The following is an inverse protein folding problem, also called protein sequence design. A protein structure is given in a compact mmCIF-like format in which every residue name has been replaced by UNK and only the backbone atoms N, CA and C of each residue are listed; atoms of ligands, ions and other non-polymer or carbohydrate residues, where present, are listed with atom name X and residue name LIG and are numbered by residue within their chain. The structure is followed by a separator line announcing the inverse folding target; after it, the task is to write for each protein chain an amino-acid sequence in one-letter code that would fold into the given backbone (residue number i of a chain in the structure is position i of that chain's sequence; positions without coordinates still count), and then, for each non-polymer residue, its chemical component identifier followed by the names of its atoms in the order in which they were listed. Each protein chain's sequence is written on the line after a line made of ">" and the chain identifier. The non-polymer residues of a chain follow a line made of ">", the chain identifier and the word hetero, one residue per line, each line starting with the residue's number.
data_IF_299416152812
#
_entry.id   IF_299416152812
#
_cell.length_a   1.000
_cell.length_b   1.000
_cell.length_c   1.000
_cell.angle_alpha   90.00
_cell.angle_beta   90.00
_cell.angle_gamma   90.00
#
_symmetry.space_group_name_H-M   'P 1'
#
loop_
_entity.id
_entity.type
_entity.pdbx_description
1 polymer ?
#
# COMPACT_ATOMS: atom_id res chain seq x y z
N UNK A 1 -28.72 -12.70 0.09
CA UNK A 1 -28.42 -11.63 -0.61
C UNK A 1 -27.64 -10.96 0.42
N UNK A 2 -27.95 -11.11 1.57
CA UNK A 2 -27.55 -10.41 2.98
C UNK A 2 -26.21 -10.47 3.46
N UNK A 3 -26.65 -11.73 3.52
CA UNK A 3 -24.84 -12.22 3.59
C UNK A 3 -23.92 -12.69 2.78
N UNK A 4 -24.09 -12.27 1.74
CA UNK A 4 -23.42 -12.29 0.30
C UNK A 4 -22.88 -11.39 0.41
N UNK A 5 -23.89 -9.97 0.76
CA UNK A 5 -22.60 -8.68 0.72
C UNK A 5 -21.84 -8.54 2.02
N UNK A 6 -21.72 -9.18 2.89
CA UNK A 6 -21.24 -9.33 4.01
C UNK A 6 -19.86 -9.69 3.78
N UNK A 7 -20.13 -11.40 2.86
CA UNK A 7 -18.80 -11.72 2.74
C UNK A 7 -17.89 -11.34 1.69
N UNK A 8 -18.64 -10.79 0.36
CA UNK A 8 -18.05 -9.80 -0.32
C UNK A 8 -17.04 -8.43 0.37
N UNK A 9 -17.95 -7.68 0.85
CA UNK A 9 -16.84 -6.39 2.01
C UNK A 9 -15.79 -7.38 2.54
N UNK A 10 -16.21 -8.23 3.32
CA UNK A 10 -15.24 -9.29 4.24
C UNK A 10 -13.76 -9.39 3.08
N UNK A 11 -14.23 -10.02 2.03
CA UNK A 11 -13.59 -10.95 0.81
C UNK A 11 -12.21 -9.74 0.56
N UNK A 12 -12.96 -8.48 0.41
CA UNK A 12 -12.57 -7.28 -0.34
C UNK A 12 -11.35 -6.44 0.63
N UNK A 13 -11.71 -6.36 1.99
CA UNK A 13 -10.85 -6.07 3.08
C UNK A 13 -9.57 -7.11 3.12
N UNK A 14 -10.11 -8.34 2.95
CA UNK A 14 -9.10 -9.43 3.23
C UNK A 14 -7.93 -8.70 1.97
N UNK A 15 -8.35 -8.98 0.68
CA UNK A 15 -7.88 -8.74 -0.29
C UNK A 15 -6.99 -7.45 -0.55
N UNK A 16 -7.26 -6.26 -0.38
CA UNK A 16 -6.76 -4.90 0.03
C UNK A 16 -5.50 -5.14 1.14
N UNK A 17 -5.81 -5.94 2.51
CA UNK A 17 -5.04 -6.13 3.29
C UNK A 17 -3.66 -6.98 2.81
N UNK A 18 -3.68 -7.77 2.43
CA UNK A 18 -3.00 -9.06 1.11
C UNK A 18 -2.19 -7.45 0.50
N UNK A 19 -2.33 -6.97 -0.62
CA UNK A 19 -1.92 -6.13 -1.22
C UNK A 19 -1.62 -5.01 -0.69
N UNK A 20 -1.59 -4.37 0.60
CA UNK A 20 -0.98 -3.53 1.70
C UNK A 20 0.10 -3.73 2.40
N UNK A 21 0.47 -5.39 2.62
CA UNK A 21 1.60 -5.81 2.87
C UNK A 21 3.40 -5.95 1.82
N UNK A 22 2.30 -5.96 0.58
CA UNK A 22 3.61 -5.86 -0.30
C UNK A 22 4.97 -4.61 -0.06
N UNK A 23 4.39 -3.80 -0.37
CA UNK A 23 4.67 -2.38 -0.11
C UNK A 23 5.07 -1.97 1.33
N UNK A 24 4.60 -2.18 2.41
CA UNK A 24 4.87 -2.15 3.21
C UNK A 24 6.13 -3.06 4.14
N UNK A 25 6.40 -4.13 3.38
CA UNK A 25 7.51 -4.95 3.24
C UNK A 25 9.04 -4.53 2.56
N UNK A 26 8.34 -3.86 1.54
CA UNK A 26 9.45 -3.41 0.70
C UNK A 26 10.08 -1.64 0.84
N UNK A 27 9.11 -1.02 1.72
CA UNK A 27 9.66 0.01 2.54
C UNK A 27 11.08 -0.15 3.95
N UNK A 28 9.98 -1.17 4.93
CA UNK A 28 10.66 -1.91 5.70
C UNK A 28 12.06 -2.75 5.52
N UNK A 29 12.37 -3.42 4.28
CA UNK A 29 13.44 -3.73 4.41
C UNK A 29 14.34 -2.45 3.58
N UNK A 30 13.97 -1.49 2.57
CA UNK A 30 14.71 -0.70 1.90
C UNK A 30 15.35 0.18 3.30
N UNK A 31 14.56 0.25 4.23
CA UNK A 31 14.90 1.29 5.24
C UNK A 31 15.95 0.55 5.98
N UNK A 32 15.61 -0.79 6.47
CA UNK A 32 16.38 -1.89 7.30
C UNK A 32 17.95 -1.64 6.67
N UNK A 33 18.18 -1.76 4.87
CA UNK A 33 19.26 -1.90 4.40
C UNK A 33 19.99 -0.38 4.31
N UNK A 34 19.27 0.38 4.72
CA UNK A 34 19.67 2.07 4.60
C UNK A 34 20.00 2.21 5.98
N UNK A 35 19.88 1.30 6.58
CA UNK A 35 20.71 2.14 8.18
C UNK A 35 21.54 0.93 8.25
N UNK A 36 21.85 -0.48 7.65
CA UNK A 36 22.78 -1.08 7.71
C UNK A 36 24.16 -0.86 7.10
N UNK A 37 23.38 -0.75 6.01
CA UNK A 37 24.48 0.22 5.05
C UNK A 37 25.00 1.74 4.51
N UNK A 38 24.57 2.07 5.16
CA UNK A 38 24.72 3.84 5.65
C UNK A 38 26.36 4.03 4.88
N UNK A 39 27.28 3.83 5.54
CA UNK A 39 28.78 3.92 5.78
C UNK A 39 29.25 3.60 4.43
N UNK A 40 28.95 2.51 3.72
CA UNK A 40 29.57 1.78 2.86
C UNK A 40 28.82 1.91 1.13
N UNK A 41 27.82 2.32 1.14
CA UNK A 41 26.74 2.42 0.06
C UNK A 41 27.26 3.68 -0.79
N UNK A 42 27.26 4.12 -1.86
CA UNK A 42 27.93 5.35 -2.73
C UNK A 42 26.17 6.07 -2.42
N UNK A 43 25.59 7.35 -2.80
CA UNK A 43 24.96 8.05 -2.84
C UNK A 43 23.73 7.77 -3.96
N UNK A 44 24.29 7.17 -4.68
CA UNK A 44 23.46 6.56 -5.87
C UNK A 44 22.57 5.53 -5.23
N UNK A 45 23.15 4.84 -4.64
CA UNK A 45 22.41 3.36 -4.34
C UNK A 45 21.96 3.98 -3.00
N UNK A 46 22.26 4.26 -2.17
CA UNK A 46 21.21 5.15 -0.96
C UNK A 46 19.87 5.75 -1.86
N UNK A 47 20.23 6.85 -2.95
CA UNK A 47 19.13 7.26 -3.35
C UNK A 47 18.07 5.74 -4.62
N UNK A 48 18.83 5.18 -4.55
CA UNK A 48 17.70 3.90 -5.29
C UNK A 48 17.12 3.35 -4.08
N UNK A 49 17.36 3.14 -2.51
CA UNK A 49 16.68 3.07 -1.65
C UNK A 49 15.72 3.76 -1.36
N UNK A 50 15.98 5.17 -1.29
CA UNK A 50 15.17 6.15 -1.17
C UNK A 50 13.86 6.26 -2.15
N UNK A 51 13.94 5.72 -3.26
CA UNK A 51 13.30 5.65 -4.09
C UNK A 51 12.32 4.40 -4.20
N UNK A 52 12.51 3.69 -3.78
CA UNK A 52 11.92 2.64 -3.45
C UNK A 52 11.01 2.94 -2.17
N UNK A 53 11.72 3.28 -1.30
CA UNK A 53 10.73 3.51 -0.21
C UNK A 53 9.52 4.83 -0.84
N UNK A 54 9.91 5.70 -1.34
CA UNK A 54 8.78 6.81 -1.89
C UNK A 54 7.88 5.92 -3.06
N UNK A 55 8.23 4.79 -3.82
CA UNK A 55 7.32 4.14 -4.34
C UNK A 55 6.49 3.00 -3.81
N UNK A 56 6.77 2.85 -2.10
CA UNK A 56 6.03 2.21 -1.83
C UNK A 56 4.71 2.51 -1.08
N UNK A 57 5.37 4.04 -0.49
CA UNK A 57 4.53 5.07 0.06
C UNK A 57 3.66 5.10 -0.93
N UNK A 58 3.95 5.77 -2.08
CA UNK A 58 3.18 5.76 -3.40
C UNK A 58 2.02 4.88 -3.40
N UNK A 59 2.46 3.60 -3.30
CA UNK A 59 1.16 2.04 -3.83
C UNK A 59 0.41 2.48 -2.47
N UNK A 60 0.67 2.40 -1.60
CA UNK A 60 0.29 2.70 -0.21
C UNK A 60 -1.13 3.51 -0.39
N UNK A 61 -0.31 4.53 -0.41
CA UNK A 61 -1.63 6.08 -0.67
C UNK A 61 -2.66 5.17 -2.25
N UNK A 62 -2.51 4.89 -3.13
CA UNK A 62 -3.22 4.40 -3.87
C UNK A 62 -4.18 3.37 -3.22
N UNK A 63 -3.45 2.51 -2.52
CA UNK A 63 -4.73 1.62 -1.95
C UNK A 63 -5.58 1.96 -1.28
N UNK A 64 -4.99 3.01 -0.05
CA UNK A 64 -5.83 3.66 0.40
C UNK A 64 -7.21 4.59 -0.43
N UNK A 65 -6.81 5.25 -1.29
CA UNK A 65 -7.86 5.67 -2.19
C UNK A 65 -8.68 5.31 -3.00
N UNK A 66 -8.54 3.39 -3.18
CA UNK A 66 -9.20 2.52 -3.78
C UNK A 66 -9.99 2.20 -2.89
N UNK A 67 -10.01 1.78 -1.38
CA UNK A 67 -10.34 1.33 -0.02
C UNK A 67 -11.74 2.46 -0.01
N UNK A 68 -11.13 3.74 -0.17
CA UNK A 68 -12.31 5.10 -0.08
C UNK A 68 -12.90 5.01 -0.84
N UNK A 69 -12.85 4.90 -2.27
CA UNK A 69 -13.55 4.84 -3.68
C UNK A 69 -14.75 3.86 -3.83
N UNK A 70 -14.50 2.74 -3.33
CA UNK A 70 -15.37 1.39 -3.17
C UNK A 70 -16.57 2.07 -2.11
N UNK A 71 -15.60 2.37 -0.94
CA UNK A 71 -16.86 2.91 -0.04
C UNK A 71 -17.94 3.92 -0.36
N UNK A 72 -17.49 4.88 -1.09
CA UNK A 72 -18.23 5.94 -1.54
C UNK A 72 -19.69 5.13 -2.66
N UNK A 73 -18.70 4.41 -3.16
CA UNK A 73 -19.55 3.93 -4.26
C UNK A 73 -21.02 2.99 -3.86
N UNK A 74 -20.89 1.91 -2.74
CA UNK A 74 -21.67 1.42 -1.68
C UNK A 74 -22.71 2.09 -1.46
N UNK A 75 -22.25 3.75 -0.96
CA UNK A 75 -22.72 4.61 -0.14
C UNK A 75 -23.60 5.52 -1.09
N UNK A 76 -23.75 5.07 -2.68
CA UNK A 76 -24.79 5.74 -3.26
C UNK A 76 -24.21 7.04 -3.83
N UNK A 77 -22.73 7.57 -3.11
CA UNK A 77 -22.68 8.69 -3.55
C UNK A 77 -21.62 9.47 -4.44
N UNK A 78 -21.71 9.01 -5.24
CA UNK A 78 -21.02 9.24 -6.72
C UNK A 78 -21.70 9.88 -7.63
N UNK A 79 -21.26 11.66 -7.73
CA UNK A 79 -21.83 12.07 -8.56
C UNK A 79 -20.91 12.28 -9.60
N UNK A 80 -21.58 11.97 -10.90
CA UNK A 80 -20.88 12.22 -12.43
C UNK A 80 -19.76 13.45 -12.43
#
# INVERSE_FOLDING_TARGET
>A
MESELIDLRSQFISIVSHEFRTPLTSIQLSAEMLEENWAIWTKEQRDKRFQRIKQGILRMTKLLEDVLSVGKVEAGQVEF
#
